data_IF_382612859192
#
_entry.id   IF_382612859192
#
_cell.length_a   1.000
_cell.length_b   1.000
_cell.length_c   1.000
_cell.angle_alpha   90.00
_cell.angle_beta   90.00
_cell.angle_gamma   90.00
#
_symmetry.space_group_name_H-M   'P 1'
#
loop_
_entity.id
_entity.type
_entity.pdbx_description
1 polymer ?
#
# COMPACT_ATOMS: atom_id res chain seq x y z
N UNK A 1 -11.00 0.31 -7.81
CA UNK A 1 -9.26 1.10 -7.63
C UNK A 1 -8.88 1.46 -6.54
N UNK A 2 -7.81 1.13 -5.95
CA UNK A 2 -7.53 1.65 -4.25
C UNK A 2 -5.64 2.00 -4.52
N UNK A 3 -5.78 2.78 -3.95
CA UNK A 3 -3.90 2.99 -3.78
C UNK A 3 -3.86 3.31 -2.09
N UNK A 4 -2.82 2.58 -1.50
CA UNK A 4 -2.18 3.25 -0.11
C UNK A 4 -1.32 3.82 0.13
N UNK A 5 -1.25 4.59 1.18
CA UNK A 5 0.39 5.94 1.25
C UNK A 5 0.18 5.58 2.85
N UNK A 6 1.67 4.92 3.62
CA UNK A 6 1.82 4.95 4.86
C UNK A 6 2.57 6.61 5.42
N UNK A 7 1.50 7.31 5.92
CA UNK A 7 2.43 8.46 6.65
C UNK A 7 2.27 8.21 7.95
N UNK A 8 2.40 7.38 8.27
CA UNK A 8 2.84 6.86 10.00
C UNK A 8 4.06 6.37 9.81
N UNK A 9 4.54 4.99 9.41
CA UNK A 9 5.87 4.03 9.54
C UNK A 9 6.60 4.86 8.97
N UNK A 10 6.13 5.21 7.24
CA UNK A 10 7.84 5.96 6.22
C UNK A 10 7.06 7.40 6.68
N UNK A 11 6.48 8.04 7.23
CA UNK A 11 6.98 9.61 7.78
C UNK A 11 6.98 9.90 9.03
N UNK A 12 5.93 10.12 9.54
CA UNK A 12 5.71 10.56 11.05
C UNK A 12 6.31 10.28 12.06
N UNK A 13 6.93 8.52 11.99
CA UNK A 13 7.49 8.02 12.96
C UNK A 13 9.14 8.41 12.80
N UNK A 14 9.45 8.49 11.60
CA UNK A 14 10.87 8.77 11.30
C UNK A 14 11.53 9.92 11.00
N UNK A 15 10.27 10.81 11.27
CA UNK A 15 10.89 12.59 11.07
C UNK A 15 10.11 12.91 12.40
N UNK A 16 11.45 13.31 13.33
CA UNK A 16 10.81 14.50 14.44
C UNK A 16 10.60 15.48 14.34
N UNK A 17 11.43 16.55 13.18
CA UNK A 17 10.74 17.91 12.58
C UNK A 17 9.11 17.37 12.23
N UNK A 18 8.02 18.02 12.38
CA UNK A 18 6.64 18.19 12.42
C UNK A 18 6.83 18.72 11.09
N UNK A 19 7.02 20.14 10.42
CA UNK A 19 7.27 20.83 9.68
C UNK A 19 7.75 19.72 8.14
N UNK A 20 8.95 19.56 7.94
CA UNK A 20 9.38 18.13 7.17
C UNK A 20 8.45 17.07 7.35
N UNK A 21 7.91 16.86 8.12
CA UNK A 21 7.08 15.30 8.20
C UNK A 21 5.53 15.82 7.74
N UNK A 22 4.94 16.61 7.59
CA UNK A 22 3.84 17.61 6.63
C UNK A 22 3.97 17.44 5.66
N UNK A 23 5.35 18.12 4.70
CA UNK A 23 5.54 18.87 3.63
C UNK A 23 5.93 17.07 2.94
N UNK A 24 6.47 16.59 3.32
CA UNK A 24 6.83 14.97 3.09
C UNK A 24 5.62 13.95 2.85
N UNK A 25 4.28 14.34 3.64
CA UNK A 25 2.94 14.04 3.74
C UNK A 25 2.24 13.95 2.79
N UNK A 26 2.29 15.58 2.27
CA UNK A 26 1.28 15.90 1.31
C UNK A 26 2.13 15.56 0.04
N UNK A 27 3.38 15.64 -0.10
CA UNK A 27 4.25 15.15 -1.25
C UNK A 27 3.69 13.57 -1.79
N UNK A 28 3.98 13.20 -0.28
CA UNK A 28 3.37 11.61 -0.48
C UNK A 28 2.13 10.81 -1.34
N UNK A 29 0.87 12.03 -0.77
CA UNK A 29 -0.31 12.13 -1.02
C UNK A 29 -0.61 12.37 -2.33
N UNK A 30 -0.23 13.79 -2.89
CA UNK A 30 -0.02 13.95 -4.57
C UNK A 30 0.79 12.89 -5.16
N UNK A 31 1.64 12.27 -5.02
CA UNK A 31 2.28 11.16 -5.60
C UNK A 31 1.38 9.99 -5.96
N UNK A 32 0.30 9.61 -4.27
CA UNK A 32 -0.46 8.74 -5.08
C UNK A 32 -2.29 8.87 -5.39
N UNK A 33 -1.95 10.00 -5.52
CA UNK A 33 -3.49 10.57 -6.38
C UNK A 33 -3.12 10.90 -7.89
N UNK A 34 -1.90 11.49 -8.19
CA UNK A 34 -1.53 11.04 -9.58
C UNK A 34 -1.40 9.44 -10.24
N UNK A 35 -0.99 8.67 -8.89
CA UNK A 35 -0.71 7.19 -9.80
C UNK A 35 -1.66 6.58 -10.05
N UNK A 36 -3.49 6.58 -8.98
CA UNK A 36 -4.37 6.32 -8.99
C UNK A 36 -4.94 6.42 -10.21
N UNK A 37 -4.68 7.90 -10.75
CA UNK A 37 -5.77 8.68 -12.17
C UNK A 37 -4.88 7.77 -13.10
N UNK A 38 -4.19 6.70 -12.91
CA UNK A 38 -2.98 6.44 -13.99
C UNK A 38 -3.38 4.91 -13.89
N UNK A 39 -4.20 4.44 -12.88
CA UNK A 39 -4.10 3.09 -12.71
C UNK A 39 -5.33 2.22 -13.66
N UNK A 40 -4.67 0.96 -14.29
CA UNK A 40 -5.95 0.06 -14.87
C UNK A 40 -7.01 -0.75 -13.44
N UNK A 41 -8.41 -0.86 -14.01
CA UNK A 41 -8.66 -2.14 -13.06
C UNK A 41 -8.14 -3.49 -13.11
N UNK A 42 -7.97 -3.72 -12.12
CA UNK A 42 -7.48 -5.47 -12.26
C UNK A 42 -8.52 -6.21 -12.21
N UNK A 43 -9.12 -7.28 -13.35
CA UNK A 43 -9.54 -8.51 -12.63
C UNK A 43 -9.28 -9.49 -11.39
N UNK A 44 -10.26 -10.28 -11.44
CA UNK A 44 -9.95 -10.96 -9.93
C UNK A 44 -9.49 -12.35 -10.81
N UNK A 45 -8.39 -13.35 -10.66
CA UNK A 45 -8.18 -14.35 -11.20
C UNK A 45 -8.68 -15.41 -10.36
N UNK A 46 -9.45 -15.93 -11.18
CA UNK A 46 -10.32 -17.37 -10.52
C UNK A 46 -9.37 -18.76 -10.60
N UNK A 47 -8.50 -19.35 -9.64
CA UNK A 47 -8.04 -20.12 -9.71
C UNK A 47 -8.80 -21.47 -9.32
N UNK A 48 -8.37 -22.87 -9.83
CA UNK A 48 -9.00 -24.33 -9.39
C UNK A 48 -8.09 -24.65 -8.08
N UNK A 49 -8.16 -24.82 -7.14
CA UNK A 49 -7.87 -25.20 -6.16
C UNK A 49 -7.87 -26.93 -5.59
N UNK A 50 -7.10 -27.44 -6.21
CA UNK A 50 -6.60 -29.40 -5.10
C UNK A 50 -7.27 -29.13 -3.60
N UNK A 51 -8.72 -29.77 -2.77
CA UNK A 51 -9.23 -30.06 -2.09
C UNK A 51 -8.02 -30.34 -1.45
N UNK A 52 -6.88 -30.59 -1.08
CA UNK A 52 -5.62 -31.18 -0.04
C UNK A 52 -4.60 -30.62 0.55
N UNK A 53 -4.51 -30.78 1.65
CA UNK A 53 -3.23 -30.17 2.85
C UNK A 53 -1.95 -30.97 2.76
N UNK A 54 -1.17 -29.97 3.57
CA UNK A 54 0.05 -31.01 3.43
C UNK A 54 0.11 -30.29 5.47
N UNK A 55 0.01 -31.21 5.82
CA UNK A 55 0.81 -30.79 7.13
C UNK A 55 2.28 -30.64 7.66
N UNK A 56 3.02 -30.05 8.09
CA UNK A 56 4.52 -30.16 8.48
C UNK A 56 4.73 -30.05 9.87
N UNK A 57 4.83 -31.06 10.48
CA UNK A 57 5.28 -30.93 12.08
C UNK A 57 3.82 -31.64 12.74
N UNK A 58 3.72 -32.61 13.37
CA UNK A 58 2.75 -33.11 14.03
C UNK A 58 2.53 -32.49 15.42
#
# INVERSE_FOLDING_TARGET
MYEQVSIREQCAWVHPDRNEATEKAKDLMAMAVARIGSMDPIDERRLYLKPVALVIGG
#
